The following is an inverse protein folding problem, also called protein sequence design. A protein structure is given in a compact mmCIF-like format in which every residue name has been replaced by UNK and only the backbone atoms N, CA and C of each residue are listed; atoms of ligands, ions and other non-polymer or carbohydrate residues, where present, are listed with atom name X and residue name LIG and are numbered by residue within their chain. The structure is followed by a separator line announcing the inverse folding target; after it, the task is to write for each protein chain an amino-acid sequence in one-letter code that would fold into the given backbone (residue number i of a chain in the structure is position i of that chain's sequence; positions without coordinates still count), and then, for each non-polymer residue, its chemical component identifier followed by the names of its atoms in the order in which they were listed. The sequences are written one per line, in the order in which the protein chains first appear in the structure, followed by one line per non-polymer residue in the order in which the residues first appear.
data_IF_461680490943
#
_entry.id   IF_461680490943
#
_cell.length_a   1.000
_cell.length_b   1.000
_cell.length_c   1.000
_cell.angle_alpha   90.00
_cell.angle_beta   90.00
_cell.angle_gamma   90.00
#
_symmetry.space_group_name_H-M   'P 1'
#
loop_
_entity.id
_entity.type
_entity.pdbx_description
1 polymer ?
#
# COMPACT_ATOMS: atom_id res chain seq x y z
N UNK A 1 -13.17 58.16 64.29
CA UNK A 1 -13.13 57.22 62.67
C UNK A 1 -12.28 56.29 62.31
N UNK A 2 -13.25 55.13 62.24
CA UNK A 2 -12.72 53.67 62.87
C UNK A 2 -13.12 53.29 61.08
N UNK A 3 -12.29 53.00 60.67
CA UNK A 3 -12.46 52.15 59.08
C UNK A 3 -12.24 50.67 59.78
N UNK A 4 -13.28 50.35 58.95
CA UNK A 4 -13.94 48.82 58.71
C UNK A 4 -13.24 48.00 57.83
N UNK A 5 -12.24 47.52 57.46
CA UNK A 5 -11.27 46.29 56.26
C UNK A 5 -12.58 45.47 56.01
N UNK A 6 -13.39 45.58 55.08
CA UNK A 6 -14.01 44.99 54.58
C UNK A 6 -12.74 43.50 53.53
N UNK A 7 -12.86 42.78 54.59
CA UNK A 7 -12.25 40.84 53.91
C UNK A 7 -13.31 40.20 53.31
N UNK A 8 -13.49 40.43 51.56
CA UNK A 8 -14.15 39.19 51.45
C UNK A 8 -13.39 37.87 50.63
N UNK A 9 -13.82 36.80 51.16
CA UNK A 9 -12.95 35.60 50.93
C UNK A 9 -12.45 35.40 49.52
N UNK A 10 -11.45 35.41 48.79
CA UNK A 10 -11.14 34.69 47.86
C UNK A 10 -11.50 33.13 47.28
N UNK A 11 -12.14 33.31 46.40
CA UNK A 11 -12.55 31.59 46.05
C UNK A 11 -11.49 30.71 46.18
N UNK A 12 -11.28 29.93 47.16
CA UNK A 12 -10.92 28.54 47.27
C UNK A 12 -10.74 28.10 45.99
N UNK A 13 -9.97 27.81 45.54
CA UNK A 13 -9.90 26.44 44.36
C UNK A 13 -10.10 24.99 45.14
N UNK A 14 -11.59 24.11 44.05
CA UNK A 14 -11.93 22.97 44.85
C UNK A 14 -10.42 22.49 45.48
N UNK A 15 -11.17 21.63 46.13
CA UNK A 15 -9.56 20.40 46.93
C UNK A 15 -9.64 19.36 46.01
N UNK A 16 -8.26 19.18 45.56
CA UNK A 16 -7.72 18.48 44.56
C UNK A 16 -8.22 17.04 44.02
N UNK A 17 -8.72 16.60 45.16
CA UNK A 17 -9.42 14.78 45.04
C UNK A 17 -10.52 14.85 44.79
N UNK A 18 -11.08 16.67 44.99
CA UNK A 18 -13.10 16.29 44.24
C UNK A 18 -12.03 16.63 43.00
N UNK A 19 -11.48 17.50 42.41
CA UNK A 19 -11.22 17.38 40.65
C UNK A 19 -11.07 16.25 40.37
N UNK A 20 -10.11 15.37 40.89
CA UNK A 20 -9.70 14.23 40.44
C UNK A 20 -11.32 12.70 40.69
N UNK A 21 -11.49 13.37 41.64
CA UNK A 21 -13.10 12.51 41.72
C UNK A 21 -14.33 13.10 40.34
N UNK A 22 -14.76 13.98 40.31
CA UNK A 22 -15.21 14.36 39.06
C UNK A 22 -14.35 13.90 37.43
N UNK A 23 -13.24 14.22 37.70
CA UNK A 23 -12.62 13.91 36.50
C UNK A 23 -13.02 11.99 35.81
N UNK A 24 -12.81 11.48 37.02
CA UNK A 24 -12.73 10.14 37.30
C UNK A 24 -14.29 9.40 36.90
N UNK A 25 -15.13 10.21 37.23
CA UNK A 25 -16.67 10.06 37.32
C UNK A 25 -17.37 10.37 35.48
N UNK A 26 -16.61 11.72 35.22
CA UNK A 26 -17.27 11.90 33.83
C UNK A 26 -16.67 11.19 33.03
N UNK A 27 -15.28 11.18 32.75
CA UNK A 27 -14.73 10.42 31.91
C UNK A 27 -15.35 8.87 31.61
N UNK A 28 -15.22 7.66 32.78
CA UNK A 28 -16.27 6.54 33.52
C UNK A 28 -17.51 6.81 32.59
N UNK A 29 -18.27 8.22 32.74
CA UNK A 29 -19.79 7.49 32.06
C UNK A 29 -19.42 8.14 30.39
N UNK A 30 -18.73 8.68 30.13
CA UNK A 30 -18.66 8.84 29.27
C UNK A 30 -18.40 7.68 28.10
N UNK A 31 -17.06 6.72 28.43
CA UNK A 31 -17.11 5.43 28.17
C UNK A 31 -18.53 4.38 28.04
N UNK A 32 -18.71 4.60 29.72
CA UNK A 32 -19.87 4.02 29.95
C UNK A 32 -20.96 4.17 28.45
N UNK A 33 -21.31 5.24 28.19
CA UNK A 33 -22.34 6.15 27.05
C UNK A 33 -21.90 5.52 26.17
N UNK A 34 -20.29 6.06 25.39
CA UNK A 34 -20.27 5.42 24.00
C UNK A 34 -20.39 3.83 24.26
N UNK A 35 -19.75 2.73 25.13
CA UNK A 35 -20.08 1.47 25.00
C UNK A 35 -21.88 1.17 24.88
N UNK A 36 -22.59 1.78 25.36
CA UNK A 36 -23.90 1.69 24.43
C UNK A 36 -24.31 2.17 23.52
N UNK A 37 -23.65 3.35 23.09
CA UNK A 37 -24.30 3.83 21.51
C UNK A 37 -23.21 3.52 20.71
N UNK A 38 -21.63 3.03 21.20
CA UNK A 38 -21.28 2.30 19.92
C UNK A 38 -21.84 1.14 19.28
N UNK A 39 -22.54 0.65 19.46
CA UNK A 39 -22.90 -0.71 18.73
C UNK A 39 -23.92 -0.93 17.70
N UNK A 40 -23.95 -2.34 17.34
CA UNK A 40 -24.63 -2.30 16.07
C UNK A 40 -25.60 -2.09 15.47
N UNK A 41 -26.59 -1.86 16.21
CA UNK A 41 -28.17 -1.67 16.06
C UNK A 41 -28.04 0.00 15.47
N UNK A 42 -27.30 0.86 16.83
CA UNK A 42 -27.87 2.06 15.56
C UNK A 42 -26.49 2.80 14.88
N UNK A 43 -25.41 1.97 14.48
CA UNK A 43 -24.28 1.84 13.97
C UNK A 43 -25.04 1.44 12.11
N UNK A 44 -26.06 0.61 12.44
CA UNK A 44 -26.96 0.33 11.42
C UNK A 44 -28.25 0.69 10.95
N UNK A 45 -28.89 2.29 11.65
CA UNK A 45 -29.82 3.15 11.57
C UNK A 45 -28.92 4.52 10.63
N UNK A 46 -27.40 4.22 10.29
CA UNK A 46 -26.97 4.75 9.45
C UNK A 46 -26.02 4.56 8.47
N UNK A 47 -25.49 3.41 8.44
CA UNK A 47 -24.43 2.60 8.15
C UNK A 47 -24.84 1.52 7.10
N UNK A 48 -24.59 1.43 5.85
CA UNK A 48 -25.16 0.08 5.10
C UNK A 48 -25.09 -1.02 5.56
N UNK A 49 -25.44 -2.38 5.02
CA UNK A 49 -25.14 -3.65 5.29
C UNK A 49 -23.58 -3.99 4.69
N UNK A 50 -23.10 -3.50 3.61
CA UNK A 50 -21.90 -3.44 3.26
C UNK A 50 -20.63 -3.00 4.30
N UNK A 51 -21.09 -1.93 4.87
CA UNK A 51 -20.56 -1.28 5.54
C UNK A 51 -20.20 -2.01 7.48
N UNK A 52 -21.37 -2.76 7.63
CA UNK A 52 -21.35 -4.01 8.64
C UNK A 52 -21.21 -5.16 8.57
N UNK A 53 -20.57 -5.34 7.75
CA UNK A 53 -19.64 -6.91 7.76
C UNK A 53 -20.05 -7.91 9.02
N UNK A 54 -19.57 -9.27 8.95
CA UNK A 54 -19.51 -9.94 10.27
C UNK A 54 -18.67 -9.25 11.17
N UNK A 55 -17.14 -9.49 10.49
CA UNK A 55 -16.26 -9.27 11.06
C UNK A 55 -16.11 -7.68 11.26
N UNK A 56 -16.60 -6.61 11.48
CA UNK A 56 -16.85 -5.00 11.42
C UNK A 56 -17.86 -5.13 12.74
N UNK A 57 -19.14 -6.03 12.68
CA UNK A 57 -19.58 -6.06 13.87
C UNK A 57 -18.82 -6.66 15.05
N UNK A 58 -17.99 -7.89 14.89
CA UNK A 58 -17.04 -8.27 15.91
C UNK A 58 -15.93 -7.23 16.50
N UNK A 59 -15.59 -6.01 15.69
CA UNK A 59 -14.57 -5.09 16.23
C UNK A 59 -15.44 -4.16 16.71
N UNK A 60 -16.77 -3.75 16.82
CA UNK A 60 -17.49 -3.09 16.94
C UNK A 60 -17.83 -3.64 18.68
N UNK A 61 -18.38 -4.96 18.23
CA UNK A 61 -18.38 -5.66 19.85
C UNK A 61 -17.36 -5.67 21.13
N UNK A 62 -15.98 -5.68 20.38
CA UNK A 62 -14.62 -6.21 21.42
C UNK A 62 -14.46 -4.07 21.31
N UNK A 63 -14.81 -3.20 20.90
CA UNK A 63 -14.34 -1.85 21.52
C UNK A 63 -15.41 -1.24 22.17
N UNK A 64 -16.70 -2.11 22.55
CA UNK A 64 -17.82 -1.59 23.50
C UNK A 64 -17.48 -2.35 24.50
N UNK A 65 -16.91 -3.75 24.64
CA UNK A 65 -16.70 -4.21 25.86
C UNK A 65 -14.91 -3.43 26.22
N UNK A 66 -14.42 -2.87 25.62
CA UNK A 66 -13.55 -1.72 26.22
C UNK A 66 -13.80 -1.00 26.71
N UNK A 67 -14.75 -0.09 26.21
CA UNK A 67 -15.38 1.11 26.42
C UNK A 67 -15.80 0.79 28.14
N UNK A 68 -16.77 -0.02 28.10
CA UNK A 68 -17.09 -1.12 29.68
C UNK A 68 -16.51 -0.67 30.39
N UNK A 69 -15.43 -1.71 30.14
CA UNK A 69 -14.15 -2.08 31.25
C UNK A 69 -13.19 -0.89 31.44
N UNK A 70 -13.18 -0.08 30.51
CA UNK A 70 -11.95 1.36 30.92
C UNK A 70 -13.08 2.33 31.72
N UNK A 71 -14.53 2.23 31.17
CA UNK A 71 -15.64 3.60 32.18
C UNK A 71 -15.66 2.57 33.40
N UNK A 72 -15.53 0.76 33.54
CA UNK A 72 -15.50 0.85 34.61
C UNK A 72 -14.89 0.87 36.27
N UNK A 73 -13.49 0.71 34.86
CA UNK A 73 -12.31 1.27 36.26
C UNK A 73 -11.88 2.14 36.27
N UNK A 74 -12.43 3.35 35.79
CA UNK A 74 -12.54 5.12 35.86
C UNK A 74 -13.93 4.90 37.26
N UNK A 75 -14.91 4.67 37.21
CA UNK A 75 -15.54 4.81 37.66
C UNK A 75 -15.22 4.05 39.38
N UNK A 76 -14.81 2.76 39.71
CA UNK A 76 -14.12 1.80 40.60
C UNK A 76 -12.95 3.14 41.46
N UNK A 77 -12.48 4.02 40.62
CA UNK A 77 -11.17 4.52 40.89
C UNK A 77 -11.75 5.98 41.49
N UNK A 78 -13.04 6.58 41.03
CA UNK A 78 -13.93 7.38 41.70
C UNK A 78 -14.32 6.99 42.88
N UNK A 79 -15.01 6.03 43.14
CA UNK A 79 -15.51 5.35 44.63
C UNK A 79 -14.32 5.20 45.10
N UNK A 80 -13.41 4.79 44.90
CA UNK A 80 -11.97 4.47 46.42
C UNK A 80 -11.66 5.70 46.27
N UNK A 81 -11.82 6.69 45.37
CA UNK A 81 -11.48 8.19 46.06
C UNK A 81 -12.54 8.31 47.27
N UNK A 82 -13.94 8.63 47.03
CA UNK A 82 -14.89 8.82 48.33
C UNK A 82 -14.73 7.74 49.51
N UNK A 83 -14.55 6.57 49.36
CA UNK A 83 -14.86 5.78 50.17
C UNK A 83 -13.41 5.25 50.72
N UNK A 84 -12.32 6.21 50.46
CA UNK A 84 -10.69 5.08 51.54
C UNK A 84 -10.16 6.72 51.36
N UNK A 85 -9.71 7.01 52.99
CA UNK A 85 -8.57 8.27 53.45
C UNK A 85 -7.15 7.99 52.61
N UNK A 86 -6.79 6.85 52.25
CA UNK A 86 -5.77 6.88 51.45
C UNK A 86 -5.68 7.21 50.07
N UNK A 87 -6.83 6.89 49.35
CA UNK A 87 -7.12 7.42 47.90
C UNK A 87 -7.09 8.58 48.31
N UNK A 88 -7.97 8.99 48.70
CA UNK A 88 -7.82 10.81 48.66
C UNK A 88 -5.95 11.58 49.43
N UNK A 89 -5.84 10.37 49.65
CA UNK A 89 -4.34 10.91 49.96
C UNK A 89 -3.65 10.85 49.15
N UNK A 90 -3.68 9.72 48.01
CA UNK A 90 -3.02 9.31 47.08
C UNK A 90 -3.28 11.09 45.73
N UNK A 91 -4.28 10.61 45.54
CA UNK A 91 -4.44 11.90 44.65
C UNK A 91 -5.08 13.47 44.79
N UNK A 92 -4.82 13.76 46.13
CA UNK A 92 -4.64 15.40 46.55
C UNK A 92 -3.05 15.45 46.49
N UNK A 93 -2.02 14.68 46.04
CA UNK A 93 -0.55 15.47 45.36
C UNK A 93 -0.76 16.00 44.56
N UNK A 94 -0.47 17.14 44.16
CA UNK A 94 -0.89 18.52 42.30
C UNK A 94 0.05 17.30 41.51
N UNK A 95 1.36 16.72 41.67
CA UNK A 95 1.71 16.02 40.62
C UNK A 95 0.97 15.00 40.04
N UNK A 96 0.53 13.69 40.57
CA UNK A 96 -0.72 13.05 40.42
C UNK A 96 -1.79 13.63 39.66
N UNK A 97 -2.42 15.00 39.89
CA UNK A 97 -3.54 15.13 39.63
C UNK A 97 -3.01 15.53 38.16
N UNK A 98 -1.84 16.09 37.98
CA UNK A 98 -1.45 16.70 36.82
C UNK A 98 -1.35 15.83 35.79
N UNK A 99 -0.64 14.53 36.41
CA UNK A 99 0.01 13.25 35.78
C UNK A 99 -2.26 12.61 34.98
N UNK A 100 -2.67 12.20 35.93
CA UNK A 100 -3.78 11.77 35.91
C UNK A 100 -5.07 12.73 34.66
N UNK A 101 -4.61 14.48 35.06
CA UNK A 101 -5.17 15.26 33.38
C UNK A 101 -4.73 14.69 32.09
N UNK A 102 -3.06 14.83 32.39
CA UNK A 102 -2.34 13.95 30.97
C UNK A 102 -2.74 12.73 30.73
N UNK A 103 -3.08 11.74 31.42
CA UNK A 103 -3.79 10.74 30.90
C UNK A 103 -4.83 11.28 30.08
N UNK A 104 -6.03 11.80 30.93
CA UNK A 104 -7.22 11.96 30.57
C UNK A 104 -7.68 12.95 29.18
N UNK A 105 -6.83 14.05 29.41
CA UNK A 105 -6.59 14.75 28.32
C UNK A 105 -5.64 14.52 26.93
N UNK A 106 -4.77 13.08 27.11
CA UNK A 106 -4.08 12.78 25.71
C UNK A 106 -4.15 11.56 25.97
N UNK A 107 -4.03 10.24 26.89
CA UNK A 107 -4.08 8.98 26.43
C UNK A 107 -5.90 8.75 26.27
N UNK A 108 -6.62 9.10 27.12
CA UNK A 108 -8.25 7.95 26.83
C UNK A 108 -8.64 9.21 25.94
N UNK A 109 -8.34 10.41 25.00
CA UNK A 109 -9.24 10.60 23.71
C UNK A 109 -8.20 9.54 22.45
N UNK A 110 -7.29 9.49 23.06
CA UNK A 110 -6.19 8.68 21.48
C UNK A 110 -6.43 7.30 21.63
N UNK A 111 -7.27 6.46 22.68
CA UNK A 111 -7.59 4.97 23.07
C UNK A 111 -8.92 5.09 22.37
N UNK A 112 -9.72 6.29 23.08
CA UNK A 112 -11.15 6.28 22.48
C UNK A 112 -11.40 6.51 21.29
N UNK A 113 -10.41 7.41 20.09
CA UNK A 113 -10.40 7.17 18.66
C UNK A 113 -9.34 6.10 18.11
N UNK A 114 -8.85 5.30 18.56
CA UNK A 114 -8.16 4.09 17.89
C UNK A 114 -9.29 2.91 18.31
N UNK A 115 -9.93 2.79 19.61
CA UNK A 115 -11.13 1.89 19.73
C UNK A 115 -12.79 2.51 18.83
N UNK A 116 -13.19 3.55 18.71
CA UNK A 116 -13.66 3.91 17.69
C UNK A 116 -13.47 3.42 16.11
N UNK A 117 -12.01 4.08 15.48
CA UNK A 117 -11.39 4.14 14.66
C UNK A 117 -11.70 2.27 14.00
N UNK A 118 -11.08 1.38 14.53
CA UNK A 118 -10.76 0.05 14.40
C UNK A 118 -11.74 -0.52 13.29
N UNK A 119 -12.72 -0.46 13.42
CA UNK A 119 -13.87 -1.33 12.32
C UNK A 119 -14.13 -0.86 11.72
N UNK A 120 -14.14 0.58 11.33
CA UNK A 120 -14.13 1.02 9.81
C UNK A 120 -12.75 1.21 9.34
N UNK A 121 -11.82 1.33 9.80
CA UNK A 121 -10.12 1.18 8.90
C UNK A 121 -9.67 -0.21 9.04
N UNK A 122 -9.86 -0.71 7.23
CA UNK A 122 -9.76 -1.80 6.88
C UNK A 122 -8.05 -1.50 7.24
N UNK A 123 -8.04 -2.59 8.07
CA UNK A 123 -5.71 -2.55 8.31
C UNK A 123 -5.41 -3.14 6.58
N UNK A 124 -5.09 -2.17 5.48
CA UNK A 124 -5.01 -1.92 4.99
C UNK A 124 -3.80 -2.72 4.61
N UNK A 125 -3.79 -4.00 3.92
CA UNK A 125 -2.87 -5.28 3.72
C UNK A 125 -1.56 -4.16 3.39
N UNK A 126 -0.92 -3.82 4.16
CA UNK A 126 0.55 -3.37 3.72
C UNK A 126 0.94 -4.18 3.90
N UNK A 127 1.74 -4.75 2.39
CA UNK A 127 2.13 -5.53 2.11
C UNK A 127 3.90 -4.92 2.26
N UNK A 128 4.62 -5.41 2.66
CA UNK A 128 6.40 -5.45 2.99
C UNK A 128 7.17 -5.97 2.58
N UNK A 129 6.95 -6.47 1.27
CA UNK A 129 7.78 -6.90 0.15
C UNK A 129 8.23 -5.95 -0.83
N UNK A 130 7.43 -4.41 -0.56
CA UNK A 130 8.67 -3.23 -1.19
C UNK A 130 8.94 -2.70 -0.23
N UNK A 131 10.38 -2.45 -0.74
CA UNK A 131 10.95 -1.39 0.68
C UNK A 131 11.86 -0.39 -0.98
N UNK A 132 12.33 1.03 -0.09
CA UNK A 132 12.20 2.16 -0.29
C UNK A 132 14.53 1.49 -0.94
N UNK A 133 14.26 1.86 -2.43
CA UNK A 133 15.83 1.92 -2.67
C UNK A 133 16.03 3.08 -3.20
N UNK A 134 16.90 3.93 -3.63
CA UNK A 134 17.36 5.02 -3.52
C UNK A 134 17.61 5.55 -5.04
N UNK A 135 18.25 4.46 -5.61
CA UNK A 135 18.33 4.55 -7.57
C UNK A 135 16.70 4.19 -8.47
N UNK A 136 16.18 2.93 -7.98
CA UNK A 136 15.47 2.57 -8.30
C UNK A 136 13.86 2.83 -7.59
N UNK A 137 13.36 3.72 -6.52
CA UNK A 137 12.95 4.15 -5.78
C UNK A 137 11.98 3.40 -4.92
N UNK A 138 11.84 1.77 -4.85
CA UNK A 138 11.54 1.22 -4.84
C UNK A 138 11.91 -0.21 -5.44
N UNK A 139 12.24 -1.37 -4.58
CA UNK A 139 12.47 -2.42 -5.08
C UNK A 139 11.58 -3.83 -3.91
N UNK A 140 11.81 -5.52 -4.31
CA UNK A 140 11.64 -5.80 -3.59
C UNK A 140 12.35 -6.39 -2.20
N UNK A 141 11.87 -6.88 -0.81
CA UNK A 141 12.50 -7.09 0.18
C UNK A 141 12.69 -8.31 -0.58
N UNK A 142 14.08 -8.82 0.22
CA UNK A 142 14.91 -10.72 0.30
C UNK A 142 13.65 -11.00 0.97
N UNK A 143 14.50 -11.93 1.10
CA UNK A 143 13.60 -13.13 2.34
C UNK A 143 12.28 -12.68 2.69
N UNK A 144 11.42 -12.04 2.17
CA UNK A 144 10.00 -11.72 2.46
C UNK A 144 8.66 -12.98 2.00
N UNK A 145 7.75 -12.84 2.92
CA UNK A 145 6.35 -13.76 2.70
C UNK A 145 5.56 -12.22 3.08
N UNK A 146 4.60 -12.70 2.46
CA UNK A 146 3.88 -11.29 2.21
C UNK A 146 2.55 -11.36 2.02
N UNK A 147 0.97 -10.61 1.83
CA UNK A 147 -0.10 -10.41 1.14
C UNK A 147 0.31 -9.82 -0.17
N UNK A 148 -0.08 -9.62 -1.53
CA UNK A 148 -0.43 -8.80 -2.63
C UNK A 148 -1.18 -9.35 -3.24
N UNK A 149 -1.52 -8.52 -4.11
CA UNK A 149 -2.77 -8.75 -5.07
C UNK A 149 -4.12 -10.15 -4.34
N UNK A 150 -4.10 -9.92 -2.95
CA UNK A 150 -5.20 -11.05 -2.23
C UNK A 150 -4.59 -12.76 -2.12
N UNK A 151 -3.38 -12.24 -2.61
CA UNK A 151 -2.72 -13.79 -2.34
C UNK A 151 -1.14 -13.46 -1.61
N UNK A 152 -1.17 -15.09 -0.99
CA UNK A 152 0.32 -15.33 -0.54
C UNK A 152 1.55 -15.13 -1.52
N UNK A 153 2.45 -14.04 -1.50
CA UNK A 153 3.62 -14.47 -2.31
C UNK A 153 5.06 -14.54 -1.36
N UNK A 154 5.84 -15.01 -2.52
CA UNK A 154 7.58 -15.16 -1.64
C UNK A 154 8.49 -14.59 -2.66
N UNK A 155 9.39 -13.87 -1.57
CA UNK A 155 10.47 -13.26 -2.80
C UNK A 155 11.84 -13.64 -2.17
N UNK A 156 12.60 -14.45 -3.23
CA UNK A 156 14.03 -14.91 -2.79
C UNK A 156 14.86 -14.21 -2.25
N UNK A 157 15.97 -14.52 -1.97
CA UNK A 157 17.03 -13.99 -1.07
C UNK A 157 17.96 -13.37 -2.05
N UNK A 158 17.67 -12.89 -3.29
CA UNK A 158 18.44 -11.80 -4.79
C UNK A 158 16.72 -10.62 -4.81
N UNK A 159 15.91 -11.01 -3.48
CA UNK A 159 14.46 -9.51 -4.59
C UNK A 159 14.09 -10.14 -5.42
N UNK A 160 13.66 -11.22 -6.26
CA UNK A 160 13.07 -11.80 -6.97
C UNK A 160 12.67 -12.66 -6.83
N UNK A 161 11.08 -12.91 -7.97
CA UNK A 161 9.77 -13.98 -7.78
C UNK A 161 10.55 -15.50 -8.09
N UNK A 162 9.88 -16.30 -7.64
CA UNK A 162 10.42 -17.61 -7.73
C UNK A 162 11.45 -18.61 -7.05
N UNK A 163 11.87 -19.37 -7.52
CA UNK A 163 13.16 -20.08 -6.67
C UNK A 163 14.62 -19.38 -7.05
N UNK A 164 15.06 -19.72 -5.93
CA UNK A 164 16.54 -19.54 -5.85
C UNK A 164 17.73 -19.63 -6.56
N UNK A 165 17.98 -19.10 -7.86
CA UNK A 165 18.92 -19.19 -8.60
C UNK A 165 20.70 -18.58 -8.75
N UNK A 166 21.39 -19.41 -8.57
CA UNK A 166 23.15 -19.28 -8.34
C UNK A 166 22.88 -18.02 -9.46
N UNK A 167 24.38 -17.12 -9.36
CA UNK A 167 24.98 -16.72 -10.33
C UNK A 167 25.69 -17.92 -11.38
N UNK A 168 26.23 -18.11 -10.84
CA UNK A 168 26.87 -19.33 -11.95
C UNK A 168 26.13 -20.53 -12.42
N UNK A 169 26.21 -20.54 -13.26
CA UNK A 169 25.68 -21.49 -14.16
C UNK A 169 26.90 -22.63 -14.80
N UNK A 170 25.41 -23.76 -15.14
CA UNK A 170 26.22 -24.43 -16.29
C UNK A 170 25.96 -23.92 -17.59
N UNK A 171 27.41 -24.43 -17.89
CA UNK A 171 27.72 -24.01 -19.96
C UNK A 171 26.35 -24.67 -20.84
N UNK A 172 25.63 -25.40 -20.11
CA UNK A 172 24.21 -26.38 -21.12
C UNK A 172 23.04 -25.48 -20.46
N UNK A 173 23.16 -24.79 -19.88
CA UNK A 173 21.89 -23.91 -19.09
C UNK A 173 21.56 -22.89 -19.76
N UNK A 174 20.19 -23.06 -20.41
CA UNK A 174 19.84 -21.47 -20.98
C UNK A 174 19.37 -20.80 -20.44
N UNK A 175 19.38 -19.56 -20.03
CA UNK A 175 18.93 -18.43 -18.85
C UNK A 175 17.68 -16.86 -19.44
N UNK A 176 16.72 -17.27 -19.04
CA UNK A 176 15.91 -15.88 -19.92
C UNK A 176 15.40 -15.33 -18.18
N UNK A 177 15.96 -13.89 -18.71
CA UNK A 177 15.96 -12.90 -17.68
C UNK A 177 14.60 -12.04 -18.20
N UNK A 178 13.05 -11.87 -16.90
CA UNK A 178 12.18 -11.38 -17.51
C UNK A 178 11.90 -10.16 -16.64
N UNK A 179 12.13 -8.79 -17.53
CA UNK A 179 12.58 -7.37 -17.06
C UNK A 179 10.83 -7.33 -17.20
N UNK A 180 10.12 -6.53 -16.34
CA UNK A 180 8.52 -5.95 -16.63
C UNK A 180 8.31 -5.74 -14.80
N UNK A 181 6.73 -5.73 -14.83
CA UNK A 181 5.94 -4.58 -13.81
C UNK A 181 5.11 -5.81 -13.10
N UNK A 182 3.80 -5.60 -13.07
CA UNK A 182 2.91 -6.29 -11.79
C UNK A 182 2.80 -7.33 -12.62
N UNK A 183 2.88 -7.59 -14.52
CA UNK A 183 1.98 -8.41 -15.06
C UNK A 183 3.35 -9.59 -15.29
N UNK A 184 4.25 -9.46 -15.62
CA UNK A 184 5.49 -10.20 -15.22
C UNK A 184 5.67 -10.94 -13.87
N UNK A 185 5.60 -10.02 -12.96
CA UNK A 185 5.38 -10.67 -11.97
C UNK A 185 4.66 -11.30 -11.26
N UNK A 186 3.22 -11.72 -12.26
CA UNK A 186 2.18 -12.41 -12.10
C UNK A 186 1.19 -12.09 -10.28
N UNK A 187 0.88 -10.42 -11.14
CA UNK A 187 0.17 -10.11 -9.92
C UNK A 187 -1.45 -10.97 -9.25
N UNK A 188 -1.59 -11.23 -8.33
CA UNK A 188 -2.62 -12.22 -8.28
C UNK A 188 -2.81 -13.67 -8.28
N UNK A 189 -1.48 -14.37 -8.98
CA UNK A 189 -1.21 -15.76 -8.64
C UNK A 189 -0.72 -15.46 -7.81
N UNK A 190 -1.04 -16.63 -6.46
CA UNK A 190 -0.53 -17.60 -5.72
C UNK A 190 0.81 -18.25 -6.07
N UNK A 191 0.57 -19.33 -6.89
CA UNK A 191 1.98 -20.06 -6.88
C UNK A 191 2.76 -19.67 -8.29
N UNK A 192 3.81 -19.98 -8.01
CA UNK A 192 4.60 -19.09 -9.03
C UNK A 192 4.95 -20.15 -10.37
N UNK A 193 4.38 -21.30 -10.10
CA UNK A 193 4.47 -21.89 -11.58
C UNK A 193 3.47 -22.15 -12.09
N UNK A 194 2.12 -20.54 -11.59
CA UNK A 194 1.33 -20.34 -12.92
C UNK A 194 1.63 -19.07 -13.57
N UNK A 195 3.15 -18.64 -12.69
CA UNK A 195 3.60 -17.49 -14.07
C UNK A 195 4.00 -17.71 -15.35
N UNK A 196 3.82 -16.87 -16.34
CA UNK A 196 3.49 -17.05 -17.15
C UNK A 196 5.40 -17.47 -17.53
N UNK A 197 6.61 -16.76 -17.12
CA UNK A 197 8.07 -17.41 -17.30
C UNK A 197 7.98 -18.29 -16.67
N UNK A 198 8.03 -18.86 -15.46
CA UNK A 198 7.68 -20.29 -15.07
C UNK A 198 7.04 -21.43 -16.62
N UNK A 199 5.79 -21.13 -17.07
CA UNK A 199 5.09 -21.90 -18.43
C UNK A 199 6.08 -21.47 -19.10
N UNK A 200 6.79 -20.84 -19.46
CA UNK A 200 8.01 -20.40 -20.96
C UNK A 200 8.84 -21.20 -20.67
N UNK A 201 9.58 -21.68 -18.87
CA UNK A 201 10.58 -22.25 -19.05
C UNK A 201 10.02 -23.85 -19.45
N UNK A 202 9.36 -24.22 -18.84
CA UNK A 202 8.58 -25.75 -19.01
C UNK A 202 8.21 -26.41 -20.15
N UNK A 203 7.04 -25.31 -21.26
CA UNK A 203 7.28 -25.26 -22.66
C UNK A 203 8.39 -25.22 -23.39
N UNK A 204 9.62 -24.84 -23.05
CA UNK A 204 10.65 -25.05 -24.02
C UNK A 204 11.47 -25.61 -23.15
N UNK A 205 11.97 -26.55 -22.17
CA UNK A 205 12.06 -27.32 -21.48
C UNK A 205 11.72 -29.23 -22.29
N UNK A 206 10.13 -28.82 -22.19
CA UNK A 206 9.33 -29.94 -23.29
C UNK A 206 10.17 -30.23 -24.32
N UNK A 207 9.86 -28.90 -25.27
CA UNK A 207 9.97 -28.72 -26.27
C UNK A 207 11.50 -29.06 -27.24
N UNK A 208 12.39 -28.40 -26.34
CA UNK A 208 13.72 -28.46 -26.90
C UNK A 208 14.65 -29.17 -26.35
N UNK A 209 14.17 -30.05 -25.15
CA UNK A 209 14.87 -30.61 -24.59
C UNK A 209 16.22 -29.81 -23.81
N UNK A 210 16.33 -28.71 -23.63
CA UNK A 210 17.27 -27.94 -23.13
C UNK A 210 17.02 -27.63 -21.93
N UNK A 211 18.37 -27.61 -20.56
CA UNK A 211 17.64 -27.07 -19.33
C UNK A 211 17.57 -25.64 -19.25
N UNK A 212 16.18 -25.01 -18.93
CA UNK A 212 15.95 -23.40 -18.72
C UNK A 212 15.89 -22.82 -17.58
N UNK A 213 16.47 -21.78 -17.32
CA UNK A 213 16.30 -21.11 -16.11
C UNK A 213 15.55 -19.55 -16.24
N UNK A 214 14.51 -19.48 -15.49
CA UNK A 214 14.14 -18.57 -15.53
C UNK A 214 13.99 -17.42 -14.34
N UNK A 215 14.37 -15.94 -14.91
CA UNK A 215 14.37 -15.28 -13.06
C UNK A 215 12.91 -14.63 -13.83
N UNK A 216 12.19 -14.40 -12.82
CA UNK A 216 11.23 -13.44 -12.88
C UNK A 216 11.51 -12.19 -12.00
N UNK A 217 11.80 -11.06 -12.58
CA UNK A 217 12.24 -10.02 -12.19
C UNK A 217 11.31 -8.83 -12.10
N UNK A 218 9.86 -9.38 -12.55
CA UNK A 218 8.56 -7.97 -12.45
C UNK A 218 8.50 -7.70 -11.16
N UNK A 219 8.58 -6.32 -10.80
CA UNK A 219 7.90 -5.31 -9.92
C UNK A 219 6.97 -4.54 -10.34
N UNK A 220 6.06 -4.95 -9.40
CA UNK A 220 4.77 -4.06 -9.86
C UNK A 220 5.17 -1.97 -10.02
N UNK A 221 4.52 -1.56 -10.88
CA UNK A 221 4.53 -0.32 -11.18
C UNK A 221 5.86 -0.17 -11.51
N UNK A 222 6.69 -0.65 -12.12
CA UNK A 222 8.21 -0.46 -13.06
C UNK A 222 8.26 -0.42 -14.14
N UNK A 223 8.96 1.17 -14.22
CA UNK A 223 8.68 1.12 -15.91
C UNK A 223 10.06 1.24 -16.57
N UNK A 224 10.32 1.53 -18.06
CA UNK A 224 11.26 0.82 -18.60
C UNK A 224 12.95 1.35 -18.05
N UNK A 225 12.77 2.71 -17.33
CA UNK A 225 13.87 3.20 -16.65
C UNK A 225 14.47 2.28 -15.52
N UNK A 226 13.43 1.80 -14.55
CA UNK A 226 13.95 1.09 -13.57
C UNK A 226 13.99 -0.42 -13.98
N UNK A 227 13.38 -1.30 -15.06
CA UNK A 227 13.82 -2.18 -15.57
C UNK A 227 15.55 -2.24 -16.15
N UNK A 228 16.04 -1.18 -16.97
CA UNK A 228 17.10 -0.85 -17.06
C UNK A 228 17.89 -0.35 -16.25
N UNK A 229 17.47 0.04 -14.70
CA UNK A 229 18.38 -0.17 -13.55
C UNK A 229 18.98 -1.31 -12.72
N UNK A 230 18.02 -2.28 -12.90
CA UNK A 230 17.86 -3.23 -12.43
C UNK A 230 18.79 -4.56 -13.15
N UNK A 231 18.25 -4.32 -14.60
CA UNK A 231 19.67 -5.06 -15.96
C UNK A 231 20.81 -4.83 -15.40
N UNK A 232 21.27 -3.28 -15.36
CA UNK A 232 22.57 -2.79 -14.92
C UNK A 232 23.45 -3.43 -13.62
N UNK A 233 22.56 -3.34 -12.47
CA UNK A 233 23.21 -3.80 -11.10
C UNK A 233 23.06 -5.27 -10.78
N UNK A 234 22.00 -5.94 -11.48
CA UNK A 234 21.45 -6.99 -10.82
C UNK A 234 21.07 -8.40 -11.77
N UNK A 235 20.42 -8.21 -13.11
CA UNK A 235 19.90 -9.00 -13.98
C UNK A 235 21.43 -9.94 -14.65
N UNK A 236 22.18 -8.89 -15.13
CA UNK A 236 23.48 -8.85 -15.56
C UNK A 236 24.15 -10.03 -14.95
N UNK A 237 24.10 -10.33 -13.42
CA UNK A 237 24.95 -11.34 -12.75
C UNK A 237 24.43 -12.35 -13.18
N UNK A 238 23.18 -12.61 -13.35
CA UNK A 238 22.72 -13.97 -13.80
C UNK A 238 23.06 -14.72 -15.41
N UNK A 239 23.88 -13.61 -16.40
CA UNK A 239 24.32 -14.16 -17.09
C UNK A 239 23.35 -14.56 -17.92
N UNK A 240 22.23 -13.91 -18.11
CA UNK A 240 21.21 -14.14 -19.56
C UNK A 240 21.31 -14.46 -20.73
N UNK A 241 20.68 -15.61 -21.49
CA UNK A 241 21.42 -15.40 -22.68
C UNK A 241 20.18 -14.73 -23.47
N UNK A 242 18.78 -14.63 -22.67
CA UNK A 242 17.81 -14.03 -23.13
C UNK A 242 17.71 -12.91 -22.19
N UNK A 243 17.15 -11.48 -22.57
CA UNK A 243 16.59 -10.67 -22.17
C UNK A 243 15.42 -10.53 -22.41
N UNK A 244 14.06 -10.75 -21.64
CA UNK A 244 12.39 -10.22 -22.32
C UNK A 244 12.12 -8.89 -21.77
N UNK A 245 11.90 -8.18 -22.01
CA UNK A 245 11.16 -6.65 -21.54
C UNK A 245 9.43 -6.96 -22.00
N UNK A 246 8.81 -7.44 -20.73
CA UNK A 246 7.52 -7.13 -20.54
C UNK A 246 6.96 -6.00 -20.58
N UNK A 247 6.32 -5.31 -21.84
CA UNK A 247 5.97 -3.70 -22.07
C UNK A 247 4.20 -4.04 -21.81
N UNK A 248 3.80 -3.24 -20.66
CA UNK A 248 2.23 -3.06 -20.61
C UNK A 248 1.89 -1.45 -20.55
N UNK A 249 0.53 -1.21 -20.85
CA UNK A 249 0.51 -0.21 -20.61
C UNK A 249 0.29 1.23 -20.39
N UNK A 250 0.27 0.36 -18.63
CA UNK A 250 0.68 1.35 -17.72
C UNK A 250 2.02 2.10 -17.16
N UNK A 251 3.13 1.18 -18.11
CA UNK A 251 4.59 1.91 -18.50
C UNK A 251 4.45 3.48 -19.12
N UNK A 252 3.54 3.62 -19.77
CA UNK A 252 3.02 4.73 -20.66
C UNK A 252 2.09 5.82 -19.56
N UNK A 253 1.35 5.48 -18.95
CA UNK A 253 0.48 5.69 -18.38
C UNK A 253 0.35 6.13 -16.70
N UNK A 254 0.99 5.38 -16.43
CA UNK A 254 2.33 6.33 -15.22
C UNK A 254 2.72 7.78 -15.35
N UNK A 255 3.00 8.09 -16.57
CA UNK A 255 3.44 9.60 -16.52
C UNK A 255 2.21 10.50 -16.28
N UNK A 256 1.23 10.14 -16.84
CA UNK A 256 -0.24 10.91 -16.57
C UNK A 256 -0.28 11.67 -14.62
N UNK A 257 0.01 10.75 -13.63
CA UNK A 257 0.51 10.61 -12.40
C UNK A 257 1.09 11.80 -11.57
N UNK A 258 2.62 13.06 -12.86
CA UNK A 258 2.89 13.67 -12.68
C UNK A 258 2.81 14.93 -12.51
N UNK A 259 3.10 15.78 -12.19
CA UNK A 259 2.34 16.97 -11.45
C UNK A 259 2.63 18.15 -13.32
N UNK A 260 3.67 17.60 -13.45
CA UNK A 260 3.91 18.42 -15.69
C UNK A 260 3.08 18.00 -16.15
N UNK A 261 2.17 16.62 -16.01
CA UNK A 261 1.19 16.35 -16.86
C UNK A 261 -0.31 16.28 -16.42
N UNK A 262 -0.16 16.97 -15.39
CA UNK A 262 -1.46 17.04 -14.74
C UNK A 262 -2.14 16.45 -13.24
N UNK A 263 -1.20 15.69 -13.15
CA UNK A 263 -1.33 14.63 -12.01
C UNK A 263 -0.92 15.11 -10.89
N UNK A 264 -1.55 14.70 -9.14
CA UNK A 264 -1.88 15.06 -7.81
C UNK A 264 -0.03 14.72 -7.07
N UNK A 265 0.83 13.97 -7.90
CA UNK A 265 1.71 13.42 -7.04
C UNK A 265 1.63 11.76 -6.72
N UNK A 266 2.53 11.08 -6.92
CA UNK A 266 2.45 9.78 -6.24
C UNK A 266 2.27 8.53 -6.75
N UNK A 267 3.43 7.73 -7.36
CA UNK A 267 2.74 6.18 -7.71
C UNK A 267 2.45 5.40 -6.85
N UNK A 268 1.86 4.84 -6.90
CA UNK A 268 1.18 3.83 -5.50
C UNK A 268 2.13 2.95 -4.68
N UNK A 269 3.06 2.34 -5.36
CA UNK A 269 4.36 1.75 -4.56
C UNK A 269 5.57 2.41 -4.13
N UNK A 270 5.69 4.09 -4.68
CA UNK A 270 6.02 4.98 -4.32
C UNK A 270 5.90 5.05 -2.60
N UNK A 271 4.29 5.40 -2.62
CA UNK A 271 3.90 6.13 -0.90
C UNK A 271 3.72 5.02 -0.11
N UNK A 272 4.34 3.36 -0.70
CA UNK A 272 4.30 2.52 0.41
C UNK A 272 5.55 2.06 0.81
N UNK A 273 6.55 2.45 -0.14
CA UNK A 273 8.09 3.03 0.35
C UNK A 273 8.55 3.79 0.87
N UNK A 274 7.76 4.95 0.94
CA UNK A 274 8.17 5.86 1.87
C UNK A 274 7.30 6.44 3.21
N UNK A 275 7.31 4.76 3.94
CA UNK A 275 6.34 5.12 4.97
C UNK A 275 7.22 5.92 5.96
N UNK A 276 6.86 6.48 6.40
CA UNK A 276 7.91 7.87 7.10
C UNK A 276 8.11 7.13 8.87
N UNK A 277 8.82 7.86 9.14
CA UNK A 277 8.89 7.09 10.50
C UNK A 277 7.95 7.21 11.71
N UNK A 278 7.71 8.01 11.55
CA UNK A 278 6.03 8.08 11.90
C UNK A 278 4.96 7.33 12.05
N UNK A 279 4.56 6.33 10.19
CA UNK A 279 3.82 5.73 9.94
C UNK A 279 4.38 4.24 10.50
N UNK A 280 5.96 3.99 10.68
CA UNK A 280 6.38 2.74 11.47
C UNK A 280 6.06 2.52 12.99
N UNK A 281 5.86 3.68 13.35
CA UNK A 281 5.48 3.61 14.88
C UNK A 281 4.19 4.00 14.96
N UNK A 282 3.27 4.36 14.44
CA UNK A 282 1.79 3.86 14.32
C UNK A 282 1.02 2.97 13.64
N UNK A 283 2.14 2.23 13.34
CA UNK A 283 1.44 1.38 12.38
C UNK A 283 0.68 0.45 12.57
N UNK A 284 0.10 0.15 14.22
CA UNK A 284 -0.49 -0.62 14.89
C UNK A 284 -1.59 0.21 15.02
N UNK A 285 -1.74 1.43 14.85
CA UNK A 285 -3.14 2.92 14.60
C UNK A 285 -3.77 2.30 14.05
N UNK A 286 -5.15 2.10 14.48
CA UNK A 286 -6.22 1.83 13.36
C UNK A 286 -6.73 3.77 13.18
N UNK A 287 -6.69 4.32 14.60
CA UNK A 287 -6.56 6.16 14.09
C UNK A 287 -5.89 6.47 12.73
N UNK A 288 -4.40 6.38 13.06
CA UNK A 288 -3.95 6.70 12.00
C UNK A 288 -4.15 6.21 10.58
N UNK A 289 -4.61 4.84 10.95
CA UNK A 289 -4.80 4.39 9.28
C UNK A 289 -5.86 4.79 8.73
N UNK A 290 -7.54 5.10 10.01
CA UNK A 290 -7.83 6.04 9.35
C UNK A 290 -8.20 7.23 8.63
N UNK A 291 -7.49 7.94 9.09
CA UNK A 291 -6.79 9.11 8.67
C UNK A 291 -6.05 8.68 7.50
N UNK A 292 -5.12 8.03 7.25
CA UNK A 292 -4.87 7.96 5.70
C UNK A 292 -6.02 7.42 5.15
N UNK A 293 -6.65 6.14 5.15
CA UNK A 293 -8.20 6.00 4.65
C UNK A 293 -8.78 7.03 3.84
N UNK A 294 -9.30 8.23 5.04
CA UNK A 294 -10.32 9.29 4.86
C UNK A 294 -9.08 10.28 3.78
N UNK A 295 -8.07 10.39 3.90
CA UNK A 295 -7.06 11.10 2.97
C UNK A 295 -7.73 10.99 1.52
N UNK A 296 -7.36 9.15 1.46
CA UNK A 296 -7.03 8.27 0.03
C UNK A 296 -8.82 8.15 -0.22
N UNK A 297 -9.59 8.26 0.89
CA UNK A 297 -10.88 8.48 0.08
C UNK A 297 -11.54 9.45 -0.72
N UNK A 298 -10.82 10.72 0.16
CA UNK A 298 -11.04 12.15 -0.68
C UNK A 298 -10.44 12.31 -1.79
N UNK A 299 -9.14 11.93 -2.02
CA UNK A 299 -8.42 11.53 -3.24
C UNK A 299 -9.50 10.76 -3.84
N UNK A 300 -9.65 9.52 -4.43
CA UNK A 300 -9.55 8.54 -4.86
C UNK A 300 -11.36 8.27 -5.24
N UNK A 301 -11.83 8.52 -3.84
CA UNK A 301 -13.67 8.13 -4.02
C UNK A 301 -13.93 6.51 -2.69
N UNK A 302 -14.81 6.36 -2.93
CA UNK A 302 -15.43 5.51 -1.82
C UNK A 302 -15.00 3.95 -1.62
N UNK A 303 -14.32 3.51 -2.50
CA UNK A 303 -13.21 2.30 -3.00
C UNK A 303 -12.20 2.67 -3.57
N UNK A 304 -10.82 2.83 -2.20
CA UNK A 304 -9.53 3.12 -2.83
C UNK A 304 -8.99 1.94 -3.71
N UNK A 305 -9.22 0.82 -4.23
CA UNK A 305 -8.37 -0.49 -4.76
C UNK A 305 -9.17 -0.65 -5.85
N UNK A 306 -10.74 -0.15 -6.11
CA UNK A 306 -11.63 -0.20 -7.12
C UNK A 306 -11.75 0.71 -8.11
N UNK A 307 -11.28 2.02 -7.01
CA UNK A 307 -11.04 3.76 -8.17
C UNK A 307 -10.02 3.72 -8.67
N UNK A 308 -8.59 3.27 -8.20
CA UNK A 308 -7.26 3.44 -8.28
C UNK A 308 -6.87 2.03 -9.70
N UNK A 309 -8.14 1.24 -9.81
CA UNK A 309 -7.94 0.22 -10.90
C UNK A 309 -9.10 1.06 -12.32
N UNK A 310 -10.56 1.71 -11.35
CA UNK A 310 -11.04 2.27 -12.59
C UNK A 310 -9.91 3.38 -13.29
N UNK A 311 -9.47 4.32 -12.32
CA UNK A 311 -8.65 5.50 -12.78
C UNK A 311 -7.52 4.64 -13.99
N UNK A 312 -6.76 3.34 -13.73
CA UNK A 312 -5.87 2.86 -14.03
C UNK A 312 -6.53 2.64 -15.75
N UNK A 313 -7.51 1.48 -15.77
CA UNK A 313 -8.71 1.48 -16.96
C UNK A 313 -8.99 2.60 -17.61
N UNK A 314 -9.20 3.72 -17.24
CA UNK A 314 -9.38 5.25 -17.60
C UNK A 314 -8.41 5.85 -18.56
N UNK A 315 -7.38 5.38 -17.62
CA UNK A 315 -5.84 6.79 -18.05
C UNK A 315 -5.23 5.28 -19.61
N UNK A 316 -5.79 3.97 -19.28
CA UNK A 316 -5.69 3.00 -20.81
C UNK A 316 -6.75 3.07 -21.81
N UNK A 317 -8.16 3.23 -21.55
CA UNK A 317 -8.93 3.68 -21.80
C UNK A 317 -8.68 4.56 -22.89
N UNK A 318 -8.50 5.97 -22.34
CA UNK A 318 -7.94 7.17 -22.94
C UNK A 318 -6.79 7.11 -23.69
N UNK A 319 -5.57 5.81 -23.63
CA UNK A 319 -4.33 5.81 -24.29
C UNK A 319 -4.34 5.44 -25.30
N UNK A 320 -5.70 5.01 -25.67
CA UNK A 320 -5.78 3.97 -26.86
C UNK A 320 -6.84 4.41 -27.79
N UNK A 321 -8.04 5.12 -27.01
CA UNK A 321 -8.71 5.88 -27.98
C UNK A 321 -8.60 7.20 -28.21
N UNK A 322 -7.60 8.15 -28.22
CA UNK A 322 -7.19 9.52 -28.29
C UNK A 322 -5.89 9.70 -28.51
N UNK A 323 -5.09 8.56 -29.13
CA UNK A 323 -3.34 8.37 -29.64
C UNK A 323 -3.00 9.82 -29.77
N UNK A 324 -3.82 10.45 -30.71
CA UNK A 324 -3.43 12.26 -30.77
C UNK A 324 -3.69 13.13 -29.88
N UNK A 325 -3.67 13.14 -28.55
CA UNK A 325 -3.64 13.95 -27.43
C UNK A 325 -2.50 14.04 -27.15
N UNK A 326 -2.23 15.38 -27.02
CA UNK A 326 -0.81 15.85 -27.17
C UNK A 326 -0.26 15.08 -25.41
N UNK A 327 -0.95 15.13 -24.43
CA UNK A 327 -0.31 14.63 -23.29
C UNK A 327 -0.11 12.85 -23.29
N UNK A 328 -1.03 12.19 -24.46
CA UNK A 328 -0.99 10.93 -24.57
C UNK A 328 0.48 10.74 -25.57
N UNK A 329 0.89 11.59 -26.38
CA UNK A 329 2.39 11.55 -27.48
C UNK A 329 3.11 11.90 -26.87
N UNK A 330 3.30 12.91 -25.33
CA UNK A 330 4.71 13.41 -24.74
C UNK A 330 5.01 12.42 -24.04
N UNK A 331 4.15 11.29 -23.37
CA UNK A 331 4.07 10.77 -22.29
C UNK A 331 4.66 9.22 -23.14
N UNK A 332 4.02 8.65 -24.27
CA UNK A 332 4.89 8.00 -25.63
C UNK A 332 5.88 7.89 -25.61
N UNK A 333 6.44 9.59 -26.13
CA UNK A 333 8.07 9.80 -26.31
C UNK A 333 8.81 9.82 -25.03
N UNK A 334 8.16 10.23 -24.05
CA UNK A 334 9.25 9.95 -22.87
C UNK A 334 9.60 8.22 -22.84
N UNK A 335 8.66 7.58 -22.70
CA UNK A 335 8.39 6.21 -22.45
C UNK A 335 9.42 5.25 -23.69
N UNK A 336 9.14 5.63 -25.01
CA UNK A 336 10.07 5.23 -25.83
C UNK A 336 11.99 5.17 -26.07
N UNK A 337 11.45 6.66 -25.61
CA UNK A 337 13.28 7.39 -25.01
C UNK A 337 14.00 6.12 -23.88
N UNK A 338 12.99 6.23 -22.62
CA UNK A 338 13.11 5.27 -21.97
C UNK A 338 13.73 3.60 -22.15
N UNK A 339 12.76 3.22 -22.57
CA UNK A 339 13.25 1.89 -23.66
C UNK A 339 14.09 2.02 -24.21
N UNK A 340 14.52 2.52 -25.48
CA UNK A 340 15.63 2.85 -26.42
C UNK A 340 16.85 2.62 -25.58
N UNK A 341 17.12 3.81 -24.13
CA UNK A 341 18.20 3.31 -23.68
C UNK A 341 18.22 2.06 -22.62
N UNK A 342 17.45 1.56 -22.60
CA UNK A 342 17.00 -0.02 -21.98
C UNK A 342 17.76 -1.02 -22.68
N UNK A 343 17.07 -0.93 -24.11
CA UNK A 343 17.57 -1.88 -25.85
C UNK A 343 19.43 -1.78 -25.66
N UNK A 344 19.47 0.22 -25.33
CA UNK A 344 21.16 0.05 -25.48
C UNK A 344 21.97 -0.76 -24.63
N UNK A 345 21.56 -0.60 -23.09
CA UNK A 345 22.15 -0.77 -22.26
C UNK A 345 22.29 -2.49 -21.94
N UNK A 346 21.27 -3.58 -22.68
CA UNK A 346 21.34 -4.77 -23.18
C UNK A 346 21.93 -5.12 -23.92
N UNK A 347 22.27 -4.58 -25.11
CA UNK A 347 22.71 -4.54 -26.32
C UNK A 347 24.25 -4.34 -26.08
N UNK A 348 24.69 -3.71 -25.01
CA UNK A 348 26.29 -3.17 -24.74
C UNK A 348 26.70 -4.32 -24.18
N UNK A 349 25.81 -5.58 -23.96
CA UNK A 349 26.51 -7.09 -23.15
C UNK A 349 26.20 -8.16 -24.48
N UNK A 350 26.24 -9.06 -23.92
CA UNK A 350 26.45 -10.84 -24.76
C UNK A 350 24.77 -11.16 -24.79
N UNK A 351 24.04 -10.48 -24.31
CA UNK A 351 22.35 -10.63 -23.71
C UNK A 351 21.48 -10.93 -25.02
N UNK A 352 20.85 -11.27 -25.10
CA UNK A 352 19.72 -11.48 -26.62
C UNK A 352 18.40 -10.54 -25.80
N UNK A 353 17.76 -9.58 -26.80
CA UNK A 353 16.85 -9.14 -26.22
C UNK A 353 15.50 -9.60 -27.07
N UNK A 354 14.44 -9.76 -26.81
CA UNK A 354 12.78 -9.88 -27.16
C UNK A 354 12.24 -8.72 -26.42
N UNK A 355 11.44 -7.90 -27.18
CA UNK A 355 10.28 -7.12 -26.73
C UNK A 355 9.22 -7.79 -26.78
N UNK A 356 8.36 -7.65 -25.53
CA UNK A 356 6.99 -8.36 -25.64
C UNK A 356 5.94 -7.30 -24.91
N UNK A 357 4.69 -7.25 -26.06
CA UNK A 357 3.67 -6.26 -25.84
C UNK A 357 2.77 -7.26 -25.48
N UNK A 358 2.27 -6.51 -23.83
CA UNK A 358 1.18 -7.36 -23.18
C UNK A 358 0.00 -6.61 -23.49
N UNK A 359 -1.28 -7.54 -23.88
CA UNK A 359 -2.38 -6.82 -24.29
C UNK A 359 -3.21 -6.55 -22.94
N UNK A 360 -3.69 -5.04 -23.34
CA UNK A 360 -4.72 -5.22 -21.89
C UNK A 360 -6.22 -5.61 -21.82
N UNK A 361 -6.74 -5.79 -20.82
CA UNK A 361 -8.26 -6.54 -20.27
C UNK A 361 -9.09 -5.95 -21.62
N UNK A 362 -9.18 -4.72 -21.46
CA UNK A 362 -10.00 -3.95 -22.68
C UNK A 362 -9.87 -4.80 -24.21
N UNK A 363 -9.02 -4.74 -24.56
CA UNK A 363 -8.32 -5.20 -25.84
C UNK A 363 -8.64 -6.78 -25.96
N UNK A 364 -8.83 -7.22 -25.15
CA UNK A 364 -9.03 -8.85 -25.49
C UNK A 364 -10.61 -9.02 -25.21
N UNK A 365 -11.41 -8.51 -24.61
CA UNK A 365 -12.62 -8.71 -24.28
C UNK A 365 -13.46 -7.79 -25.20
N UNK A 366 -13.04 -6.27 -25.64
CA UNK A 366 -14.31 -5.50 -26.34
C UNK A 366 -13.65 -5.60 -27.80
N UNK A 367 -14.49 -6.34 -28.69
CA UNK A 367 -13.70 -5.91 -30.30
C UNK A 367 -14.12 -4.96 -30.31
N UNK A 368 -12.64 -4.57 -31.33
CA UNK A 368 -12.86 -3.52 -31.87
C UNK A 368 -12.05 -2.29 -30.90
N UNK A 369 -11.39 -2.77 -30.12
CA UNK A 369 -10.96 -1.85 -28.84
C UNK A 369 -9.93 -0.82 -29.12
N UNK A 370 -9.27 -1.32 -30.43
CA UNK A 370 -7.54 -0.33 -30.61
C UNK A 370 -6.79 -0.89 -30.07
N UNK A 371 -5.52 -0.90 -31.22
CA UNK A 371 -4.64 -1.74 -31.32
C UNK A 371 -3.00 -0.50 -31.38
N UNK A 372 -3.45 0.76 -30.95
CA UNK A 372 -2.54 1.87 -30.93
C UNK A 372 -1.26 1.61 -30.59
N UNK A 373 -1.14 1.01 -29.10
CA UNK A 373 -0.23 0.66 -28.31
C UNK A 373 0.74 -0.42 -28.93
N UNK A 374 -0.42 -1.39 -29.37
CA UNK A 374 0.96 -2.34 -30.19
C UNK A 374 1.58 -2.15 -31.75
N UNK A 375 0.82 -1.13 -32.03
CA UNK A 375 1.13 -0.46 -33.67
C UNK A 375 2.62 0.29 -33.35
N UNK A 376 2.16 1.03 -32.45
CA UNK A 376 3.88 1.85 -31.46
C UNK A 376 4.34 1.27 -31.25
N UNK A 377 4.77 0.28 -30.62
CA UNK A 377 5.64 -0.45 -30.05
C UNK A 377 6.65 -1.33 -31.03
N UNK A 378 5.49 -1.96 -32.10
CA UNK A 378 6.02 -2.40 -33.27
C UNK A 378 6.84 -1.70 -34.37
N UNK A 379 6.67 -0.27 -34.29
CA UNK A 379 6.85 0.49 -34.85
C UNK A 379 8.72 1.21 -34.14
N UNK A 380 8.51 1.42 -33.18
CA UNK A 380 9.98 1.35 -32.17
C UNK A 380 10.79 -0.12 -32.38
N UNK A 381 10.17 -1.25 -32.19
CA UNK A 381 11.08 -2.21 -33.21
C UNK A 381 11.28 -2.19 -33.67
N UNK A 382 10.75 -2.32 -34.96
CA UNK A 382 11.48 -1.99 -36.32
C UNK A 382 12.57 -1.06 -37.06
N UNK A 383 12.29 0.14 -36.39
CA UNK A 383 13.21 0.88 -35.95
C UNK A 383 14.30 1.28 -35.18
N UNK A 384 14.43 0.34 -34.41
CA UNK A 384 15.38 -0.23 -33.61
C UNK A 384 16.08 -1.94 -33.65
N UNK A 385 15.69 -2.38 -34.76
CA UNK A 385 15.87 -3.62 -34.74
C UNK A 385 15.98 -4.65 -34.24
N UNK A 386 15.05 -4.45 -33.11
CA UNK A 386 14.56 -5.08 -31.73
C UNK A 386 13.54 -5.93 -32.01
N UNK A 387 13.87 -7.61 -31.98
CA UNK A 387 12.90 -8.94 -32.00
C UNK A 387 11.52 -8.55 -31.57
N UNK A 388 10.03 -8.70 -31.82
CA UNK A 388 8.69 -7.95 -31.18
C UNK A 388 7.93 -9.39 -31.60
N UNK A 389 7.13 -9.23 -30.32
CA UNK A 389 6.47 -10.56 -29.78
C UNK A 389 4.83 -9.76 -29.74
N UNK A 390 4.27 -9.31 -30.26
CA UNK A 390 2.77 -8.63 -29.77
C UNK A 390 1.68 -10.20 -29.55
N UNK A 391 1.30 -10.04 -28.12
CA UNK A 391 0.59 -11.03 -28.61
C UNK A 391 -1.19 -10.64 -28.09
N UNK A 392 -1.13 -9.80 -28.41
CA UNK A 392 -3.00 -9.77 -28.68
C UNK A 392 -3.44 -9.84 -29.59
N UNK A 393 -3.10 -10.32 -30.81
CA UNK A 393 -3.16 -11.63 -31.68
C UNK A 393 -3.84 -13.00 -31.32
N UNK A 394 -2.59 -13.61 -30.22
CA UNK A 394 -2.86 -14.65 -29.95
C UNK A 394 -3.46 -15.31 -28.90
N UNK A 395 -4.57 -13.77 -28.40
CA UNK A 395 -5.36 -14.01 -26.56
C UNK A 395 -6.92 -13.56 -27.33
#
# INVERSE_FOLDING_TARGET
MTEEQDQSPSPSAPPTDRMAWMLLVLAGLLLGLLAILFNEFLLGLFLSKDTLSVGVIELVRYSQLWFFIFGLILVIGALAIKGSSRARAFFSRRGRLEAMLLVMAVVLPMLTLELLARPFTPRAEKTWIFVRDDDLGWKLRPNSTDIWGGVRVKINGKGVRGPELDYERSPETYRILYLGDSVTFGFGIEDDLETYPYQVEKNLEKTTGLEVETINSGVGGYSPWQEKIFFEKEGIKYQPDLAVVGFYLNDVTEKFKLPQFGGKEGSYQLNRAYASQIDRWLRWSSAWAGIKHLNARMRFGGDIKKSALEIEATNIDKLIREPNDPVIQEAWKITLRNLEKMVESIRSTETDLLLLSLPDKGQIEIPGYGTSPQDILGQFAKEHDVPFLDLLPVM
#
